data_IF_736393905462
#
_entry.id   IF_736393905462
#
_cell.length_a   1.000
_cell.length_b   1.000
_cell.length_c   1.000
_cell.angle_alpha   90.00
_cell.angle_beta   90.00
_cell.angle_gamma   90.00
#
_symmetry.space_group_name_H-M   'P 1'
#
loop_
_entity.id
_entity.type
_entity.pdbx_description
1 polymer ?
#
# COMPACT_ATOMS: atom_id res chain seq x y z
N UNK A 1 35.52 -6.79 17.40
CA UNK A 1 34.73 -6.31 17.98
C UNK A 1 34.09 -7.45 18.63
N UNK A 2 33.96 -7.01 20.25
CA UNK A 2 33.43 -8.26 21.03
C UNK A 2 31.86 -8.26 20.19
N UNK A 3 31.59 -9.64 20.58
CA UNK A 3 30.13 -10.01 19.96
C UNK A 3 29.01 -9.24 21.12
N UNK A 4 29.68 -9.61 22.27
CA UNK A 4 28.77 -9.18 23.60
C UNK A 4 28.12 -7.54 23.70
N UNK A 5 28.94 -6.72 22.74
CA UNK A 5 29.25 -5.64 22.98
C UNK A 5 28.25 -5.01 21.74
N UNK A 6 28.55 -6.01 20.56
CA UNK A 6 27.21 -5.76 19.61
C UNK A 6 25.76 -5.99 19.38
N UNK A 7 25.55 -7.01 20.83
CA UNK A 7 24.33 -7.57 21.12
C UNK A 7 23.78 -6.04 21.98
N UNK A 8 24.75 -5.70 22.79
CA UNK A 8 23.85 -4.78 23.59
C UNK A 8 23.65 -3.54 22.94
N UNK A 9 24.30 -3.04 21.89
CA UNK A 9 24.12 -1.93 21.26
C UNK A 9 23.18 -1.94 20.06
N UNK A 10 22.62 -3.05 19.87
CA UNK A 10 21.68 -3.55 19.28
C UNK A 10 20.57 -3.48 20.05
N UNK A 11 20.50 -4.27 20.89
CA UNK A 11 19.17 -3.84 21.96
C UNK A 11 18.84 -2.30 22.70
N UNK A 12 19.80 -1.65 22.62
CA UNK A 12 20.05 -0.49 23.01
C UNK A 12 19.35 0.30 21.75
N UNK A 13 19.95 0.43 20.57
CA UNK A 13 19.33 0.86 19.60
C UNK A 13 17.82 0.41 19.27
N UNK A 14 17.37 -0.54 19.49
CA UNK A 14 15.69 -0.88 19.33
C UNK A 14 15.34 -0.43 20.73
N UNK A 15 15.33 -0.29 21.47
CA UNK A 15 14.29 -0.04 22.97
C UNK A 15 14.46 1.97 22.82
N UNK A 16 15.32 2.22 21.96
CA UNK A 16 15.33 3.62 21.67
C UNK A 16 14.34 3.98 20.30
N UNK A 17 14.21 3.20 19.98
CA UNK A 17 13.35 2.79 18.33
C UNK A 17 12.54 2.82 18.81
N UNK A 18 11.72 1.89 20.05
CA UNK A 18 10.25 2.51 20.79
C UNK A 18 10.28 3.40 21.54
N UNK A 19 11.07 3.91 21.81
CA UNK A 19 10.41 5.34 22.76
C UNK A 19 10.43 6.15 21.79
N UNK A 20 11.12 6.34 20.70
CA UNK A 20 10.89 7.33 19.37
C UNK A 20 9.54 7.21 18.89
N UNK A 21 8.97 5.79 18.79
CA UNK A 21 7.66 5.49 18.26
C UNK A 21 6.76 6.09 19.33
N UNK A 22 6.81 6.16 20.44
CA UNK A 22 6.12 5.96 21.64
C UNK A 22 5.72 7.47 21.66
N UNK A 23 7.09 8.18 21.96
CA UNK A 23 6.94 9.75 22.08
C UNK A 23 6.16 10.46 20.97
N UNK A 24 6.40 10.09 19.57
CA UNK A 24 5.66 10.40 18.75
C UNK A 24 4.30 10.71 18.47
N UNK A 25 3.69 9.44 18.91
CA UNK A 25 2.30 8.75 19.16
C UNK A 25 1.68 9.73 19.80
N UNK A 26 2.44 10.09 21.38
CA UNK A 26 2.08 10.87 22.63
C UNK A 26 1.98 12.50 22.13
N UNK A 27 3.08 12.75 21.09
CA UNK A 27 2.85 13.87 20.79
C UNK A 27 1.95 14.17 19.32
N UNK A 28 1.14 13.00 18.77
CA UNK A 28 0.07 12.78 17.69
C UNK A 28 0.63 13.84 16.24
N UNK A 29 2.30 13.19 16.50
CA UNK A 29 3.10 13.43 15.17
C UNK A 29 3.52 12.29 14.15
N UNK A 30 2.27 11.48 14.52
CA UNK A 30 2.15 10.14 13.94
C UNK A 30 1.23 8.89 14.78
N UNK A 31 0.49 8.27 14.05
CA UNK A 31 0.39 6.49 14.43
C UNK A 31 1.27 5.77 14.17
N UNK A 32 1.65 4.72 14.88
CA UNK A 32 2.39 3.53 14.70
C UNK A 32 1.60 1.97 14.46
N UNK A 33 2.13 1.42 13.60
CA UNK A 33 1.72 0.06 13.20
C UNK A 33 2.96 -0.94 14.23
N UNK A 34 2.01 -2.08 14.68
CA UNK A 34 2.87 -2.78 15.62
C UNK A 34 4.32 -3.08 14.24
N UNK A 35 5.51 -3.07 15.01
CA UNK A 35 7.03 -3.57 14.91
C UNK A 35 7.13 -4.98 14.76
N UNK A 36 7.13 -4.97 13.13
CA UNK A 36 7.45 -6.01 12.29
C UNK A 36 8.69 -6.82 12.64
N UNK A 37 8.85 -8.23 13.00
CA UNK A 37 10.49 -8.39 12.56
C UNK A 37 10.19 -9.33 11.29
N UNK A 38 10.63 -8.61 10.11
CA UNK A 38 10.90 -8.81 9.02
C UNK A 38 12.08 -9.89 9.20
N UNK A 39 11.75 -11.49 9.09
CA UNK A 39 12.37 -12.30 8.57
C UNK A 39 14.26 -12.45 9.57
N UNK A 40 14.30 -11.42 9.96
CA UNK A 40 16.11 -11.41 10.52
C UNK A 40 15.87 -10.61 11.93
N UNK A 41 15.82 -11.79 12.86
CA UNK A 41 15.87 -11.30 14.06
C UNK A 41 17.17 -10.07 14.53
N UNK A 42 17.62 -9.88 13.95
CA UNK A 42 18.59 -8.51 13.66
C UNK A 42 17.98 -6.93 13.72
N UNK A 43 16.92 -7.21 12.92
CA UNK A 43 16.29 -5.52 12.32
C UNK A 43 14.74 -5.63 12.77
N UNK A 44 14.41 -4.76 12.96
CA UNK A 44 13.49 -4.64 14.19
C UNK A 44 12.72 -2.72 13.15
N UNK A 45 11.78 -2.73 12.56
CA UNK A 45 11.34 -1.86 11.58
C UNK A 45 9.92 -1.21 12.31
N UNK A 46 9.95 -0.06 12.64
CA UNK A 46 8.27 0.37 12.63
C UNK A 46 8.16 1.04 11.76
N UNK A 47 6.71 0.63 11.66
CA UNK A 47 6.11 1.32 9.88
C UNK A 47 5.29 2.87 10.84
N UNK A 48 5.63 4.19 10.12
CA UNK A 48 4.68 4.96 11.14
C UNK A 48 3.90 5.98 10.03
N UNK A 49 2.98 6.39 10.58
CA UNK A 49 1.97 7.06 9.45
C UNK A 49 1.75 8.70 10.42
N UNK A 50 2.10 9.10 9.27
CA UNK A 50 1.41 10.99 9.98
C UNK A 50 0.06 10.94 9.48
N UNK A 51 -0.21 12.31 10.52
CA UNK A 51 -1.52 12.55 9.99
C UNK A 51 -2.58 12.75 8.58
N UNK A 52 -1.11 13.05 7.66
CA UNK A 52 -1.12 13.42 5.86
C UNK A 52 -1.17 12.06 5.47
N UNK A 53 -1.38 10.40 6.00
CA UNK A 53 -1.15 9.34 5.39
C UNK A 53 0.25 8.96 4.97
N UNK A 54 1.23 9.59 4.92
CA UNK A 54 2.51 9.50 4.69
C UNK A 54 2.99 8.38 5.48
N UNK A 55 3.47 7.43 5.13
CA UNK A 55 3.92 6.13 5.93
C UNK A 55 5.61 6.52 4.98
N UNK A 56 6.28 6.36 6.98
CA UNK A 56 7.90 6.61 7.05
C UNK A 56 8.28 5.36 8.03
N UNK A 57 9.22 4.73 7.31
CA UNK A 57 9.86 3.09 8.39
C UNK A 57 10.71 3.73 8.89
N UNK A 58 10.78 3.43 10.31
CA UNK A 58 12.05 3.77 11.42
C UNK A 58 12.66 2.16 11.82
N UNK A 59 13.50 2.09 11.58
CA UNK A 59 14.41 0.92 11.56
C UNK A 59 15.90 0.81 12.46
N UNK A 60 16.30 0.30 13.89
CA UNK A 60 16.96 0.13 14.34
C UNK A 60 17.48 -1.18 14.45
N UNK A 61 19.14 -1.39 15.05
CA UNK A 61 19.72 -2.59 15.10
C UNK A 61 20.69 -3.22 13.76
N UNK A 62 20.81 -2.44 12.70
CA UNK A 62 21.40 -2.58 11.53
C UNK A 62 22.59 -2.93 11.64
N UNK A 63 22.90 -4.05 10.92
CA UNK A 63 24.34 -5.16 10.77
C UNK A 63 25.44 -4.19 10.96
N UNK A 64 25.51 -2.63 10.43
CA UNK A 64 26.69 -1.89 9.70
C UNK A 64 26.55 -0.67 10.66
N UNK A 65 25.64 -0.72 11.68
CA UNK A 65 24.89 0.47 12.27
C UNK A 65 24.67 0.78 13.51
N UNK A 66 24.86 -0.44 14.37
CA UNK A 66 24.48 -0.84 15.59
C UNK A 66 24.20 0.00 16.12
N UNK A 67 24.60 1.08 16.59
CA UNK A 67 24.30 2.59 17.25
C UNK A 67 23.20 3.37 16.81
N UNK A 68 22.65 3.05 15.52
CA UNK A 68 21.66 4.33 14.88
C UNK A 68 20.60 3.67 14.22
N UNK A 69 19.44 4.76 14.17
CA UNK A 69 18.28 4.65 14.14
C UNK A 69 18.11 5.20 12.35
N UNK A 70 17.98 4.54 11.50
CA UNK A 70 17.40 4.73 10.17
C UNK A 70 15.87 5.25 9.75
N UNK A 71 15.91 6.45 9.03
CA UNK A 71 14.39 6.68 8.88
C UNK A 71 14.04 6.79 7.52
N UNK A 72 13.27 6.83 6.52
CA UNK A 72 13.10 6.86 5.73
C UNK A 72 11.76 6.78 4.57
N UNK A 73 11.05 7.58 4.04
CA UNK A 73 9.64 7.46 3.40
C UNK A 73 9.79 5.99 2.87
N UNK A 74 8.32 5.25 2.90
CA UNK A 74 8.16 4.31 2.58
C UNK A 74 7.26 4.26 1.26
N UNK A 75 6.02 5.06 1.48
CA UNK A 75 4.86 4.45 1.11
C UNK A 75 3.94 5.95 1.53
N UNK A 76 2.80 6.30 0.83
CA UNK A 76 1.43 6.51 0.91
C UNK A 76 0.08 5.87 1.29
N UNK A 77 -0.34 6.35 1.93
CA UNK A 77 -1.87 5.27 2.01
C UNK A 77 -3.13 5.97 2.13
N UNK A 78 -3.99 5.22 1.17
CA UNK A 78 -5.36 6.58 0.83
C UNK A 78 -6.42 5.70 1.60
N UNK A 79 -7.78 5.72 0.88
CA UNK A 79 -8.73 5.35 1.05
C UNK A 79 -8.83 3.89 0.84
N UNK A 80 -9.61 2.55 1.04
CA UNK A 80 -9.91 1.50 0.12
C UNK A 80 -8.77 0.55 0.64
N UNK A 81 -7.71 1.18 1.43
CA UNK A 81 -6.13 0.35 1.69
C UNK A 81 -5.65 0.95 0.60
N UNK A 82 -5.76 1.65 -0.64
CA UNK A 82 -4.61 1.50 -1.58
C UNK A 82 -3.37 2.62 -0.94
N UNK A 83 -2.42 2.01 -1.55
CA UNK A 83 -0.85 2.39 -1.30
C UNK A 83 -0.41 2.56 -2.40
N UNK A 84 0.56 3.51 -2.35
CA UNK A 84 1.64 3.93 -3.34
C UNK A 84 2.76 3.74 -2.82
N UNK A 85 3.92 3.05 -2.99
CA UNK A 85 4.81 3.05 -2.55
C UNK A 85 6.31 3.95 -3.12
N UNK A 86 7.32 4.24 -2.67
CA UNK A 86 8.33 4.90 -3.49
C UNK A 86 8.93 4.62 -4.76
N UNK A 87 8.86 3.52 -4.56
CA UNK A 87 9.25 2.60 -6.21
C UNK A 87 8.52 2.83 -7.46
N UNK A 88 6.61 3.14 -7.17
CA UNK A 88 5.94 3.46 -7.79
C UNK A 88 6.42 4.45 -8.58
N UNK A 89 6.95 5.44 -8.23
CA UNK A 89 6.90 6.93 -8.74
C UNK A 89 8.43 6.82 -9.06
N UNK A 90 9.48 5.72 -9.14
CA UNK A 90 10.52 5.87 -9.80
C UNK A 90 11.36 6.44 -8.50
N UNK A 91 10.97 6.99 -7.12
CA UNK A 91 11.89 8.35 -6.06
C UNK A 91 12.88 7.37 -5.37
N UNK A 92 14.31 7.97 -5.47
CA UNK A 92 14.61 7.60 -3.99
C UNK A 92 14.20 7.55 -2.92
N UNK A 93 13.78 6.62 -2.09
CA UNK A 93 13.76 6.82 -0.67
C UNK A 93 14.83 7.82 -0.36
N UNK A 94 14.72 9.06 0.16
CA UNK A 94 15.43 9.44 1.24
C UNK A 94 15.75 9.16 2.81
N UNK A 95 16.76 8.59 2.82
CA UNK A 95 17.47 7.87 3.99
C UNK A 95 17.75 8.67 4.88
N UNK A 96 17.55 9.15 6.24
CA UNK A 96 18.61 9.88 7.36
C UNK A 96 19.09 8.39 8.37
N UNK A 97 19.83 8.92 9.35
CA UNK A 97 20.44 7.93 10.16
C UNK A 97 20.44 8.69 11.25
N UNK A 98 20.37 8.31 12.58
CA UNK A 98 20.25 9.06 13.68
C UNK A 98 21.37 8.28 14.46
N UNK A 99 21.82 8.76 15.81
CA UNK A 99 22.73 8.47 16.94
C UNK A 99 21.38 8.10 17.87
N UNK A 100 21.46 6.42 18.10
CA UNK A 100 20.67 6.07 18.76
C UNK A 100 20.72 6.19 20.45
N UNK A 101 21.91 6.99 21.14
CA UNK A 101 22.35 7.93 21.75
C UNK A 101 21.42 9.27 22.53
N UNK A 102 21.39 9.73 21.38
CA UNK A 102 20.18 11.29 21.40
C UNK A 102 18.87 11.32 22.07
N UNK A 103 18.41 11.77 23.05
CA UNK A 103 17.17 11.88 23.60
C UNK A 103 15.86 11.78 22.24
N UNK A 104 14.69 10.80 22.12
CA UNK A 104 13.81 10.72 21.81
C UNK A 104 13.59 12.11 21.17
N UNK A 105 12.97 13.02 21.84
CA UNK A 105 12.71 14.27 20.93
C UNK A 105 13.51 15.13 19.80
N UNK A 106 14.83 15.10 20.21
CA UNK A 106 15.85 15.56 19.07
C UNK A 106 15.88 14.37 18.11
N UNK A 107 15.98 13.17 18.34
CA UNK A 107 15.87 12.05 17.10
C UNK A 107 14.48 12.99 16.13
N UNK A 108 13.84 12.39 17.18
CA UNK A 108 12.03 13.25 16.43
C UNK A 108 12.24 14.73 15.77
N UNK A 109 12.91 15.74 15.82
CA UNK A 109 12.74 16.58 15.11
C UNK A 109 13.98 16.76 14.25
N UNK A 110 15.35 15.84 14.29
CA UNK A 110 16.30 15.63 13.12
C UNK A 110 15.36 14.77 12.25
N UNK A 111 14.15 13.82 12.36
CA UNK A 111 13.47 12.86 11.73
C UNK A 111 12.80 13.80 11.38
N UNK A 112 12.05 14.74 11.16
CA UNK A 112 11.30 15.72 11.11
C UNK A 112 11.68 17.00 9.53
N UNK A 113 13.15 17.19 10.21
CA UNK A 113 13.77 17.85 9.47
C UNK A 113 14.23 17.41 8.74
N UNK A 114 14.82 16.24 8.32
CA UNK A 114 16.12 15.48 7.23
C UNK A 114 15.37 14.72 6.53
N UNK A 115 14.14 13.95 7.20
CA UNK A 115 13.26 13.35 5.92
C UNK A 115 11.75 13.52 5.73
N UNK A 116 11.27 14.06 6.77
CA UNK A 116 9.66 14.66 6.22
C UNK A 116 9.48 15.75 5.38
N UNK A 117 10.63 16.81 5.86
CA UNK A 117 10.58 18.07 5.15
C UNK A 117 11.70 19.14 4.19
N UNK A 118 12.29 17.41 3.92
CA UNK A 118 13.62 17.20 3.12
C UNK A 118 13.21 17.88 1.33
N UNK A 119 13.54 18.38 0.62
CA UNK A 119 13.17 18.74 -0.10
C UNK A 119 12.74 17.50 -1.56
N UNK A 120 14.02 16.79 -1.32
CA UNK A 120 13.57 15.76 -2.42
C UNK A 120 12.38 14.68 -1.96
N UNK A 121 12.24 14.60 -0.45
CA UNK A 121 11.56 13.46 0.25
C UNK A 121 9.70 14.26 0.04
N UNK A 122 10.00 15.54 0.05
CA UNK A 122 8.53 16.22 -0.16
C UNK A 122 8.02 16.26 -1.78
N UNK A 123 9.10 16.18 -2.56
CA UNK A 123 8.33 15.91 -4.25
C UNK A 123 8.30 14.52 -4.83
N UNK A 124 9.04 13.45 -3.64
CA UNK A 124 8.63 11.85 -3.99
C UNK A 124 7.06 12.13 -3.50
N UNK A 125 7.17 12.56 -1.53
CA UNK A 125 5.76 12.64 -1.62
C UNK A 125 4.72 13.19 -2.19
N UNK A 126 5.00 14.54 -2.79
CA UNK A 126 3.82 14.78 -4.05
C UNK A 126 3.43 14.07 -4.97
N UNK A 127 4.56 13.39 -6.16
CA UNK A 127 4.31 12.42 -6.48
C UNK A 127 3.37 11.67 -6.00
N UNK A 128 3.74 10.85 -5.14
CA UNK A 128 3.11 9.43 -4.39
C UNK A 128 1.38 9.85 -3.99
N UNK A 129 1.18 11.16 -3.69
CA UNK A 129 -0.35 11.33 -3.51
C UNK A 129 -0.65 11.59 -4.79
N UNK A 130 -0.04 12.21 -6.02
CA UNK A 130 -0.88 12.46 -7.25
C UNK A 130 -1.16 11.08 -8.19
N UNK A 131 -0.15 10.12 -7.64
CA UNK A 131 -0.89 8.94 -8.11
C UNK A 131 -1.86 8.08 -7.29
N UNK A 132 -1.76 8.42 -6.72
CA UNK A 132 -2.69 7.83 -4.66
C UNK A 132 -3.56 8.29 -5.77
N UNK A 133 -3.88 9.67 -6.02
CA UNK A 133 -5.21 10.21 -6.29
C UNK A 133 -5.95 9.25 -7.92
N UNK A 134 -5.25 9.55 -8.66
CA UNK A 134 -5.38 8.13 -10.01
C UNK A 134 -5.79 6.75 -9.48
N UNK A 135 -5.28 6.28 -8.93
CA UNK A 135 -5.55 4.95 -8.22
C UNK A 135 -7.07 4.77 -7.84
N UNK A 136 -6.92 5.78 -6.80
CA UNK A 136 -8.93 6.20 -5.99
C UNK A 136 -9.50 6.18 -6.80
N UNK A 137 -9.03 7.14 -7.66
CA UNK A 137 -10.25 7.63 -8.89
C UNK A 137 -10.90 6.51 -9.71
N UNK A 138 -9.43 5.72 -9.85
CA UNK A 138 -9.97 4.06 -10.97
C UNK A 138 -10.53 3.45 -10.19
N UNK A 139 -10.23 3.20 -8.28
CA UNK A 139 -11.02 2.29 -8.22
C UNK A 139 -12.34 2.68 -7.81
N UNK A 140 -12.76 4.29 -7.58
CA UNK A 140 -14.08 4.16 -7.51
C UNK A 140 -14.72 4.07 -8.60
N UNK A 141 -14.14 4.47 -10.01
CA UNK A 141 -14.71 4.32 -11.48
C UNK A 141 -15.01 2.74 -11.31
N UNK A 142 -14.47 1.93 -11.06
CA UNK A 142 -14.14 0.31 -11.18
C UNK A 142 -15.35 -0.08 -10.66
N UNK A 143 -15.46 0.49 -8.90
CA UNK A 143 -16.63 0.18 -8.14
C UNK A 143 -18.12 0.54 -8.44
N UNK A 144 -18.26 1.70 -9.09
CA UNK A 144 -19.62 2.28 -9.90
C UNK A 144 -20.08 1.06 -11.07
N UNK A 145 -19.03 0.53 -11.71
CA UNK A 145 -19.19 -0.32 -12.87
C UNK A 145 -19.65 -1.71 -12.41
N UNK A 146 -18.93 -2.05 -11.23
CA UNK A 146 -18.93 -3.60 -10.78
C UNK A 146 -20.86 -3.44 -10.08
N UNK A 147 -20.81 -2.21 -9.50
CA UNK A 147 -22.00 -1.97 -8.86
C UNK A 147 -23.59 -2.10 -9.65
N UNK A 148 -23.26 -1.77 -11.51
CA UNK A 148 -24.15 -1.91 -12.41
C UNK A 148 -24.45 -3.15 -12.44
N UNK A 149 -23.30 -3.71 -12.98
CA UNK A 149 -23.43 -5.18 -13.04
C UNK A 149 -24.04 -6.74 -12.07
N UNK A 150 -23.73 -6.10 -10.51
CA UNK A 150 -24.26 -6.97 -9.54
C UNK A 150 -25.87 -6.77 -9.48
N UNK A 151 -25.94 -5.79 -9.83
CA UNK A 151 -27.97 -5.14 -9.92
C UNK A 151 -28.01 -6.18 -11.08
N UNK A 152 -27.71 -6.26 -11.90
CA UNK A 152 -27.96 -7.09 -13.67
C UNK A 152 -27.70 -8.90 -12.75
N UNK A 153 -27.49 -9.21 -11.55
CA UNK A 153 -26.88 -10.51 -11.24
C UNK A 153 -25.80 -11.11 -11.64
N UNK A 154 -24.74 -10.20 -11.94
CA UNK A 154 -23.47 -10.59 -11.70
C UNK A 154 -22.93 -10.76 -9.68
N UNK A 155 -21.96 -12.15 -9.79
CA UNK A 155 -21.37 -11.76 -8.25
C UNK A 155 -19.80 -11.40 -8.41
N UNK A 156 -19.28 -11.09 -7.31
CA UNK A 156 -17.68 -11.32 -7.62
C UNK A 156 -17.03 -12.74 -7.44
N UNK A 157 -16.66 -12.91 -8.41
CA UNK A 157 -15.80 -13.96 -8.19
C UNK A 157 -14.65 -14.03 -6.90
N UNK A 158 -15.27 -15.07 -6.28
CA UNK A 158 -13.98 -15.43 -5.10
C UNK A 158 -12.68 -16.07 -5.79
N UNK A 159 -11.49 -15.02 -4.50
CA UNK A 159 -10.62 -15.52 -4.94
C UNK A 159 -9.25 -14.89 -6.17
N UNK A 160 -9.92 -13.94 -6.52
CA UNK A 160 -9.14 -12.83 -7.66
C UNK A 160 -8.47 -12.20 -6.61
N UNK A 161 -7.02 -12.35 -6.72
CA UNK A 161 -6.36 -11.50 -6.03
C UNK A 161 -5.52 -10.58 -6.97
N UNK A 162 -5.96 -9.68 -7.97
CA UNK A 162 -6.00 -9.16 -8.83
C UNK A 162 -5.95 -7.73 -7.98
N UNK A 163 -5.18 -6.63 -8.74
CA UNK A 163 -5.05 -5.21 -8.03
C UNK A 163 -6.69 -4.88 -8.76
N UNK A 164 -6.95 -4.83 -7.61
CA UNK A 164 -8.44 -4.06 -7.51
C UNK A 164 -8.66 -2.83 -8.21
N UNK A 165 -7.51 -2.20 -7.86
CA UNK A 165 -7.38 -0.80 -8.60
C UNK A 165 -7.53 -0.69 -9.92
N UNK A 166 -7.40 -1.99 -11.00
CA UNK A 166 -7.21 -1.78 -12.42
C UNK A 166 -8.33 -2.53 -13.06
N UNK A 167 -8.94 -3.65 -12.52
CA UNK A 167 -10.08 -4.79 -12.75
C UNK A 167 -10.56 -5.56 -11.54
N UNK A 168 -11.76 -5.98 -12.21
CA UNK A 168 -12.22 -6.56 -10.76
C UNK A 168 -13.42 -8.15 -12.23
N UNK A 169 -12.94 -9.30 -11.29
CA UNK A 169 -13.81 -10.58 -12.14
C UNK A 169 -14.92 -10.86 -11.64
N UNK A 170 -15.93 -10.82 -12.06
CA UNK A 170 -17.16 -11.04 -11.94
C UNK A 170 -17.60 -12.19 -12.56
N UNK A 171 -18.77 -13.46 -12.01
CA UNK A 171 -19.44 -14.24 -12.38
C UNK A 171 -20.62 -14.32 -12.82
N UNK A 172 -21.51 -14.68 -13.67
CA UNK A 172 -23.21 -15.43 -13.15
C UNK A 172 -23.20 -16.51 -13.52
N UNK A 173 -24.38 -17.21 -12.95
CA UNK A 173 -24.42 -18.84 -13.17
C UNK A 173 -26.07 -18.58 -13.58
N UNK A 174 -26.40 -19.25 -14.46
CA UNK A 174 -27.88 -19.51 -14.74
C UNK A 174 -28.06 -18.90 -16.52
N UNK A 175 -29.20 -19.39 -16.68
CA UNK A 175 -29.82 -19.38 -18.33
C UNK A 175 -29.33 -17.73 -18.55
N UNK A 176 -29.75 -17.14 -19.75
CA UNK A 176 -29.58 -17.99 -21.11
C UNK A 176 -27.99 -18.32 -21.18
N UNK A 177 -27.01 -17.80 -20.70
CA UNK A 177 -25.88 -18.08 -21.36
C UNK A 177 -24.88 -19.20 -20.12
N UNK A 178 -25.62 -19.90 -19.90
CA UNK A 178 -24.57 -20.97 -18.70
C UNK A 178 -23.82 -19.86 -18.09
N UNK A 179 -22.70 -20.68 -17.41
CA UNK A 179 -21.44 -19.53 -16.59
C UNK A 179 -21.30 -18.34 -17.64
N UNK A 180 -21.20 -17.61 -16.53
CA UNK A 180 -20.28 -16.49 -17.88
C UNK A 180 -19.70 -15.66 -16.79
N UNK A 181 -18.47 -15.13 -17.40
CA UNK A 181 -17.42 -14.32 -16.77
C UNK A 181 -16.76 -13.27 -17.13
N UNK A 182 -17.28 -12.00 -16.43
CA UNK A 182 -17.03 -11.04 -16.89
C UNK A 182 -15.76 -10.06 -16.07
N UNK A 183 -14.29 -9.97 -17.35
CA UNK A 183 -13.11 -8.91 -16.94
C UNK A 183 -14.01 -7.40 -16.79
N UNK A 184 -13.76 -6.81 -15.99
CA UNK A 184 -14.49 -5.44 -15.71
C UNK A 184 -13.07 -4.73 -15.34
N UNK A 185 -13.08 -3.34 -16.38
CA UNK A 185 -11.97 -2.85 -16.16
C UNK A 185 -12.31 -1.30 -15.38
N UNK A 186 -11.15 -0.51 -14.94
CA UNK A 186 -11.86 1.08 -14.67
C UNK A 186 -12.00 1.88 -15.68
N UNK A 187 -11.47 1.66 -16.31
CA UNK A 187 -12.31 2.76 -18.41
C UNK A 187 -13.31 2.00 -18.52
N UNK A 188 -14.22 1.43 -17.76
CA UNK A 188 -15.37 0.77 -18.74
C UNK A 188 -14.68 -0.34 -19.57
N UNK A 189 -14.00 -1.16 -19.80
CA UNK A 189 -13.81 -1.61 -20.46
C UNK A 189 -14.11 -3.05 -20.21
N UNK A 190 -15.00 -3.56 -20.53
CA UNK A 190 -15.29 -5.19 -20.44
C UNK A 190 -15.25 -6.52 -21.46
N UNK A 191 -14.54 -7.38 -20.88
CA UNK A 191 -14.19 -8.40 -21.34
C UNK A 191 -14.87 -9.52 -21.02
N UNK A 192 -15.88 -10.35 -21.72
CA UNK A 192 -16.61 -11.56 -21.44
C UNK A 192 -16.29 -12.91 -22.29
N UNK A 193 -15.96 -13.94 -21.20
CA UNK A 193 -15.83 -14.67 -21.69
C UNK A 193 -17.31 -16.05 -20.96
N UNK A 194 -18.20 -16.63 -21.77
CA UNK A 194 -19.13 -17.02 -21.79
C UNK A 194 -19.44 -18.51 -22.80
N UNK A 195 -19.73 -19.44 -21.91
CA UNK A 195 -19.64 -20.59 -22.60
C UNK A 195 -21.73 -21.00 -22.98
N UNK A 196 -21.64 -20.72 -24.19
CA UNK A 196 -23.00 -21.45 -24.74
C UNK A 196 -22.82 -22.46 -25.21
N UNK A 197 -24.35 -22.95 -25.70
CA UNK A 197 -24.65 -24.15 -26.45
C UNK A 197 -24.66 -23.35 -27.82
N UNK A 198 -24.25 -23.99 -28.80
CA UNK A 198 -24.36 -23.35 -30.49
C UNK A 198 -25.86 -22.75 -30.94
N UNK A 199 -27.15 -23.90 -30.26
CA UNK A 199 -28.43 -23.46 -30.58
C UNK A 199 -29.06 -21.89 -30.02
N UNK A 200 -28.07 -21.60 -28.88
CA UNK A 200 -28.37 -19.85 -28.49
C UNK A 200 -27.19 -19.25 -29.14
N UNK A 201 -26.52 -19.37 -30.02
CA UNK A 201 -25.86 -18.61 -30.87
C UNK A 201 -26.23 -17.11 -31.45
N UNK A 202 -27.47 -17.43 -32.13
CA UNK A 202 -28.54 -16.24 -32.64
C UNK A 202 -28.76 -15.32 -31.40
N UNK A 203 -29.49 -15.63 -30.16
CA UNK A 203 -30.15 -15.14 -29.12
C UNK A 203 -28.70 -14.43 -28.41
N UNK A 204 -27.88 -15.00 -29.05
CA UNK A 204 -26.35 -14.27 -27.81
C UNK A 204 -25.88 -13.13 -28.53
N UNK A 205 -26.08 -13.34 -30.32
CA UNK A 205 -25.68 -12.53 -31.35
C UNK A 205 -26.98 -11.29 -31.40
N UNK A 206 -27.76 -11.66 -31.30
CA UNK A 206 -29.16 -10.28 -31.12
C UNK A 206 -28.58 -9.64 -29.64
N UNK A 207 -28.33 -10.31 -28.56
CA UNK A 207 -28.42 -9.57 -27.24
C UNK A 207 -27.30 -8.56 -27.35
N UNK A 208 -26.25 -9.29 -27.99
CA UNK A 208 -25.31 -8.19 -28.05
C UNK A 208 -25.11 -7.20 -29.05
N UNK A 209 -25.84 -7.27 -30.42
CA UNK A 209 -25.47 -6.39 -31.51
C UNK A 209 -27.13 -5.45 -31.25
N UNK A 210 -27.66 -5.97 -29.98
CA UNK A 210 -29.02 -4.90 -30.04
C UNK A 210 -29.92 -5.16 -30.96
N UNK A 211 -30.35 -5.96 -32.00
CA UNK A 211 -31.12 -6.42 -33.04
C UNK A 211 -32.25 -7.30 -32.41
N UNK A 212 -33.29 -6.48 -31.83
CA UNK A 212 -34.75 -7.06 -31.33
C UNK A 212 -35.57 -7.83 -32.34
#
# INVERSE_FOLDING_TARGET
MNLNKRDAYKAASIAKLHEVVAVGVKQGLWTAQPVRIEGNPDWITARVITPGGLTFSLTGGNWNRENRISAFVSAIEGKHGIRVNTGDVHGSSHNATFDATHDADRIIKAVIKRVLKNAEAVEVATKMRKLLAEYEARHDALRQHVALLEGMGFEKAHGTRGSEHHSMDLYRKGPPLGPTHLKVRHDGHITCECDFHVSHFKSVVAAITGDQ
#
